data_IF_432789684863
#
_entry.id   IF_432789684863
#
_cell.length_a   1.000
_cell.length_b   1.000
_cell.length_c   1.000
_cell.angle_alpha   90.00
_cell.angle_beta   90.00
_cell.angle_gamma   90.00
#
_symmetry.space_group_name_H-M   'P 1'
#
loop_
_entity.id
_entity.type
_entity.pdbx_description
1 polymer ?
#
# COMPACT_ATOMS: atom_id res chain seq x y z
N UNK A 1 -10.99 -8.60 16.38
CA UNK A 1 -10.07 -7.54 14.80
C UNK A 1 -10.26 -8.80 13.81
N UNK A 2 -10.20 -9.40 13.32
CA UNK A 2 -9.98 -10.64 12.28
C UNK A 2 -11.96 -9.94 11.58
N UNK A 3 -12.95 -10.38 12.41
CA UNK A 3 -14.31 -9.93 11.76
C UNK A 3 -14.83 -8.44 11.74
N UNK A 4 -14.03 -7.87 11.52
CA UNK A 4 -14.28 -6.11 11.44
C UNK A 4 -13.51 -5.61 10.79
N UNK A 5 -12.24 -5.85 10.53
CA UNK A 5 -10.62 -5.16 9.79
C UNK A 5 -10.57 -6.35 8.29
N UNK A 6 -10.67 -5.13 7.79
CA UNK A 6 -10.14 -5.91 6.08
C UNK A 6 -8.99 -6.49 6.10
N UNK A 7 -8.22 -5.65 6.71
CA UNK A 7 -6.89 -5.72 6.32
C UNK A 7 -6.30 -6.67 6.98
N UNK A 8 -6.98 -7.35 8.18
CA UNK A 8 -6.49 -8.80 8.90
C UNK A 8 -7.32 -9.90 8.30
N UNK A 9 -7.24 -10.06 6.95
CA UNK A 9 -7.77 -11.44 6.20
C UNK A 9 -6.63 -11.60 5.55
N UNK A 10 -5.33 -12.16 6.04
CA UNK A 10 -4.71 -12.74 5.68
C UNK A 10 -4.57 -14.47 6.14
N UNK A 11 -3.59 -15.05 4.77
CA UNK A 11 -3.64 -16.57 5.12
C UNK A 11 -2.63 -16.67 6.44
N UNK A 12 -3.30 -18.06 7.27
CA UNK A 12 -2.16 -18.61 8.21
C UNK A 12 -1.69 -19.01 8.04
N UNK A 13 0.13 -18.91 8.56
CA UNK A 13 0.81 -20.27 8.37
C UNK A 13 1.54 -20.40 9.59
N UNK A 14 1.66 -21.92 9.71
CA UNK A 14 2.55 -22.63 10.89
C UNK A 14 3.96 -23.41 10.45
N UNK A 15 4.44 -23.48 11.49
CA UNK A 15 5.86 -24.69 11.28
C UNK A 15 6.69 -24.04 9.95
N UNK A 16 7.69 -24.51 9.04
CA UNK A 16 8.29 -24.47 8.18
C UNK A 16 8.19 -23.18 7.03
N UNK A 17 6.26 -23.50 6.36
CA UNK A 17 5.76 -22.46 5.63
C UNK A 17 5.74 -21.19 5.84
N UNK A 18 5.84 -21.11 7.68
CA UNK A 18 5.41 -19.46 7.94
C UNK A 18 6.72 -18.68 7.86
N UNK A 19 8.31 -19.40 7.87
CA UNK A 19 9.63 -18.83 8.15
C UNK A 19 9.88 -19.05 6.48
N UNK A 20 9.32 -19.73 5.68
CA UNK A 20 9.60 -19.39 4.12
C UNK A 20 8.74 -17.80 3.84
N UNK A 21 7.60 -17.81 3.79
CA UNK A 21 6.84 -16.49 3.65
C UNK A 21 7.21 -15.74 4.58
N UNK A 22 8.14 -15.19 5.81
CA UNK A 22 8.76 -14.26 6.34
C UNK A 22 9.69 -14.23 5.67
N UNK A 23 10.71 -15.28 5.58
CA UNK A 23 12.09 -15.31 4.48
C UNK A 23 12.02 -14.53 3.05
N UNK A 24 10.46 -14.73 2.51
CA UNK A 24 10.41 -14.00 1.28
C UNK A 24 10.01 -12.85 1.23
N UNK A 25 9.01 -12.22 2.46
CA UNK A 25 8.55 -10.61 2.90
C UNK A 25 9.83 -9.80 3.12
N UNK A 26 10.65 -10.45 3.82
CA UNK A 26 12.27 -10.10 4.35
C UNK A 26 12.99 -9.89 2.70
N UNK A 27 13.16 -10.71 1.98
CA UNK A 27 13.71 -10.48 0.98
C UNK A 27 13.16 -9.65 -0.25
N UNK A 28 12.47 -9.67 0.11
CA UNK A 28 11.40 -8.05 -0.84
C UNK A 28 11.46 -6.87 -0.06
N UNK A 29 11.77 -6.23 1.16
CA UNK A 29 12.09 -6.04 2.09
C UNK A 29 13.29 -5.27 1.84
N UNK A 30 14.16 -5.88 1.65
CA UNK A 30 15.86 -6.04 1.23
C UNK A 30 15.60 -5.71 -0.22
N UNK A 31 15.49 -5.93 -1.20
CA UNK A 31 15.37 -5.86 -2.44
C UNK A 31 14.85 -4.30 -2.97
N UNK A 32 13.68 -4.15 -2.09
CA UNK A 32 12.92 -2.80 -1.84
C UNK A 32 14.43 -1.59 -2.06
N UNK A 33 15.16 -1.82 -0.43
CA UNK A 33 16.09 -1.05 0.33
C UNK A 33 17.15 -1.18 -0.98
N UNK A 34 17.68 -2.51 -1.57
CA UNK A 34 18.48 -2.19 -2.73
C UNK A 34 18.46 -1.83 -3.70
N UNK A 35 17.09 -1.96 -4.52
CA UNK A 35 16.54 -1.19 -5.69
C UNK A 35 16.43 0.54 -5.49
N UNK A 36 16.33 1.39 -4.56
CA UNK A 36 16.53 2.76 -4.20
C UNK A 36 17.41 3.46 -3.52
N UNK A 37 18.46 2.74 -2.94
CA UNK A 37 19.54 3.11 -2.17
C UNK A 37 20.60 3.02 -3.61
N UNK A 38 20.83 1.75 -4.38
CA UNK A 38 22.16 1.44 -5.40
C UNK A 38 21.43 1.53 -6.73
N UNK A 39 20.06 0.98 -7.00
CA UNK A 39 19.79 0.94 -8.23
C UNK A 39 19.62 1.82 -9.24
N UNK A 40 19.93 1.85 -10.16
CA UNK A 40 20.25 2.86 -11.21
C UNK A 40 19.64 2.31 -12.11
N UNK A 41 18.45 1.65 -11.98
CA UNK A 41 17.65 0.48 -13.28
C UNK A 41 16.98 1.96 -14.23
N UNK A 42 16.44 1.20 -15.18
CA UNK A 42 15.71 1.77 -15.97
C UNK A 42 14.22 1.53 -15.65
N UNK A 43 13.39 3.04 -15.56
CA UNK A 43 12.23 3.01 -14.61
C UNK A 43 11.21 2.27 -14.55
N UNK A 44 10.83 1.51 -16.37
CA UNK A 44 10.21 0.30 -16.45
C UNK A 44 10.52 -1.36 -16.10
N UNK A 45 12.26 -1.23 -15.68
CA UNK A 45 12.60 -2.83 -15.25
C UNK A 45 12.20 -2.21 -13.57
N UNK A 46 12.48 -1.14 -12.95
CA UNK A 46 11.97 -1.29 -11.77
C UNK A 46 10.68 -1.47 -11.20
N UNK A 47 9.54 -0.42 -12.13
CA UNK A 47 8.09 -0.54 -11.84
C UNK A 47 7.50 -1.68 -11.90
N UNK A 48 8.16 -2.43 -12.80
CA UNK A 48 7.51 -3.73 -13.23
C UNK A 48 7.95 -5.32 -12.48
N UNK A 49 9.12 -5.28 -12.16
CA UNK A 49 9.48 -5.80 -11.07
C UNK A 49 8.88 -5.30 -9.48
N UNK A 50 8.83 -4.40 -9.72
CA UNK A 50 8.34 -4.12 -8.20
C UNK A 50 6.95 -4.49 -8.02
N UNK A 51 6.24 -4.04 -9.13
CA UNK A 51 4.38 -4.71 -9.18
C UNK A 51 4.86 -6.42 -8.92
N UNK A 52 5.86 -7.03 -9.81
CA UNK A 52 5.86 -8.63 -10.26
C UNK A 52 6.39 -9.20 -8.73
N UNK A 53 6.84 -8.55 -7.50
CA UNK A 53 6.78 -8.86 -6.27
C UNK A 53 5.35 -8.58 -5.40
N UNK A 54 4.79 -7.14 -5.54
CA UNK A 54 3.72 -7.25 -4.59
C UNK A 54 2.34 -8.05 -5.66
N UNK A 55 2.52 -8.55 -6.93
CA UNK A 55 1.85 -9.28 -6.99
C UNK A 55 1.41 -10.83 -6.79
N UNK A 56 3.07 -11.42 -7.00
CA UNK A 56 3.46 -12.52 -6.15
C UNK A 56 2.83 -12.52 -4.52
N UNK A 57 3.69 -11.49 -4.05
CA UNK A 57 3.24 -11.51 -2.21
C UNK A 57 1.22 -11.43 -1.88
N UNK A 58 0.74 -10.50 -2.74
CA UNK A 58 -0.82 -10.28 -2.84
C UNK A 58 -1.24 -11.98 -2.95
N UNK A 59 -0.63 -12.60 -3.88
CA UNK A 59 -1.57 -13.93 -3.78
C UNK A 59 -0.87 -15.11 -2.67
N UNK A 60 0.23 -14.57 -1.79
CA UNK A 60 0.91 -15.61 -1.19
C UNK A 60 0.15 -15.21 0.40
N UNK A 61 0.02 -13.77 0.50
CA UNK A 61 -0.71 -13.63 1.69
C UNK A 61 -2.31 -13.42 1.64
N UNK A 62 -3.30 -12.43 0.25
CA UNK A 62 -4.63 -12.63 0.64
C UNK A 62 -5.42 -13.82 0.29
N UNK A 63 -6.54 -14.18 0.83
CA UNK A 63 -6.90 -15.45 0.29
C UNK A 63 -8.39 -14.83 -0.73
N UNK A 64 -8.97 -15.40 -1.48
CA UNK A 64 -9.71 -14.85 -2.63
C UNK A 64 -11.04 -14.81 -1.68
N UNK A 65 -11.25 -15.76 -0.80
CA UNK A 65 -12.80 -15.44 0.02
C UNK A 65 -12.56 -15.29 1.64
N UNK A 66 -13.13 -14.19 1.96
CA UNK A 66 -13.51 -14.23 3.46
C UNK A 66 -13.98 -15.68 4.20
N UNK A 67 -13.36 -15.89 5.59
CA UNK A 67 -13.62 -17.43 5.51
C UNK A 67 -12.74 -18.33 6.38
N UNK A 68 -13.02 -19.84 6.87
CA UNK A 68 -12.79 -20.75 7.27
C UNK A 68 -11.19 -21.01 6.57
N UNK A 69 -9.93 -20.32 6.78
CA UNK A 69 -8.68 -20.51 5.92
C UNK A 69 -8.02 -21.94 6.74
N UNK A 70 -7.44 -22.94 6.10
CA UNK A 70 -6.85 -23.91 6.21
C UNK A 70 -5.58 -23.83 6.45
N UNK A 71 -4.99 -24.16 7.94
CA UNK A 71 -3.40 -23.84 7.83
C UNK A 71 -2.91 -23.93 7.05
N UNK A 72 -1.61 -23.19 6.65
CA UNK A 72 -0.47 -23.92 5.26
C UNK A 72 -0.87 -24.45 4.00
N UNK A 73 -2.12 -23.89 3.77
CA UNK A 73 -2.50 -24.42 2.72
C UNK A 73 -2.89 -23.25 1.25
N UNK A 74 -2.34 -22.86 0.07
CA UNK A 74 -2.72 -22.55 -1.20
C UNK A 74 -3.84 -23.44 -1.82
N UNK A 75 -4.76 -22.70 -2.24
CA UNK A 75 -5.86 -23.40 -2.93
C UNK A 75 -5.05 -23.58 -4.81
N UNK A 76 -5.17 -24.45 -5.73
CA UNK A 76 -4.50 -24.81 -6.52
C UNK A 76 -4.71 -23.62 -7.73
N UNK A 77 -5.81 -22.95 -7.78
CA UNK A 77 -6.20 -21.86 -8.61
C UNK A 77 -5.17 -20.81 -8.38
N UNK A 78 -5.21 -20.47 -6.88
CA UNK A 78 -4.32 -19.24 -6.54
C UNK A 78 -3.20 -19.53 -6.59
N UNK A 79 -1.93 -20.91 -7.12
CA UNK A 79 -1.00 -20.75 -7.54
C UNK A 79 -1.08 -20.85 -8.86
N UNK A 80 -1.91 -20.76 -9.47
CA UNK A 80 -1.95 -20.70 -11.24
C UNK A 80 -2.26 -19.21 -11.30
N UNK A 81 -2.92 -18.08 -10.66
CA UNK A 81 -2.83 -16.97 -10.77
C UNK A 81 -1.57 -16.34 -10.44
N UNK A 82 -1.01 -16.80 -9.51
CA UNK A 82 -0.02 -15.69 -9.08
C UNK A 82 1.29 -16.25 -9.87
N UNK A 83 1.17 -17.25 -10.55
CA UNK A 83 2.90 -17.99 -11.53
C UNK A 83 1.85 -16.94 -12.52
N UNK A 84 0.89 -17.34 -12.84
CA UNK A 84 0.30 -16.24 -14.37
C UNK A 84 0.78 -14.41 -14.08
N UNK A 85 -0.02 -14.23 -12.98
CA UNK A 85 0.35 -12.98 -12.58
C UNK A 85 2.23 -12.44 -12.82
N UNK A 86 2.81 -13.29 -11.84
CA UNK A 86 4.48 -12.81 -11.82
C UNK A 86 4.61 -13.03 -12.66
N UNK A 87 4.62 -13.99 -13.87
CA UNK A 87 5.66 -14.38 -15.38
C UNK A 87 5.03 -13.67 -16.24
N UNK A 88 4.09 -12.59 -15.97
CA UNK A 88 3.55 -11.30 -17.21
C UNK A 88 4.26 -9.93 -16.39
N UNK A 89 4.22 -9.70 -15.56
CA UNK A 89 5.10 -8.40 -14.85
C UNK A 89 6.64 -8.90 -15.15
N UNK A 90 6.91 -9.80 -15.00
CA UNK A 90 8.81 -10.49 -15.34
C UNK A 90 8.74 -10.59 -16.92
N UNK A 91 7.71 -10.67 -17.63
CA UNK A 91 8.33 -10.56 -19.16
C UNK A 91 8.74 -9.01 -19.10
N UNK A 92 8.08 -8.57 -19.25
CA UNK A 92 7.69 -6.97 -19.58
C UNK A 92 9.38 -6.22 -18.38
N UNK A 93 9.26 -6.93 -17.50
CA UNK A 93 11.11 -6.73 -16.74
C UNK A 93 11.79 -6.94 -17.59
N UNK A 94 12.01 -8.29 -18.00
CA UNK A 94 13.22 -8.57 -19.07
C UNK A 94 13.15 -8.28 -20.38
N UNK A 95 12.14 -8.18 -21.12
CA UNK A 95 12.00 -7.51 -22.37
C UNK A 95 11.81 -6.05 -23.06
N UNK A 96 12.17 -5.15 -21.48
CA UNK A 96 11.81 -3.52 -21.33
C UNK A 96 12.33 -3.14 -22.50
N UNK A 97 13.53 -3.51 -22.44
CA UNK A 97 14.06 -2.69 -23.67
C UNK A 97 13.53 -2.97 -25.19
N UNK A 98 13.12 -3.97 -25.67
CA UNK A 98 12.80 -4.55 -26.59
C UNK A 98 11.05 -4.03 -26.76
N UNK A 99 10.61 -4.10 -25.87
CA UNK A 99 8.63 -3.31 -25.49
C UNK A 99 9.18 -1.71 -25.88
N UNK A 100 10.28 -0.94 -25.42
CA UNK A 100 9.95 0.22 -25.33
C UNK A 100 10.77 0.48 -27.10
N UNK A 101 11.65 -0.17 -27.80
CA UNK A 101 11.83 -0.40 -29.16
C UNK A 101 10.72 -0.65 -30.42
N UNK A 102 10.10 -1.61 -29.88
CA UNK A 102 8.68 -1.68 -30.91
C UNK A 102 8.07 -0.98 -31.31
N UNK A 103 8.00 0.44 -29.84
CA UNK A 103 6.65 1.07 -29.98
C UNK A 103 5.19 0.59 -30.20
N UNK A 104 5.05 1.40 -31.10
CA UNK A 104 3.29 0.95 -31.23
C UNK A 104 2.67 -0.36 -31.69
N UNK A 105 3.84 -1.13 -32.22
CA UNK A 105 3.78 -3.05 -32.67
C UNK A 105 3.88 -3.90 -31.96
N UNK A 106 2.40 -4.25 -31.76
CA UNK A 106 2.31 -5.30 -30.22
C UNK A 106 2.01 -6.61 -31.23
N UNK A 107 2.05 -7.61 -30.79
CA UNK A 107 1.38 -8.85 -31.27
C UNK A 107 0.32 -8.81 -30.21
N UNK A 108 -0.41 -10.28 -31.16
CA UNK A 108 -1.73 -10.68 -30.41
C UNK A 108 -1.27 -11.34 -29.08
N UNK A 109 -0.28 -12.10 -28.95
CA UNK A 109 0.34 -12.65 -27.82
C UNK A 109 0.83 -11.77 -26.83
N UNK A 110 1.33 -10.88 -26.73
CA UNK A 110 1.48 -9.39 -26.54
C UNK A 110 0.68 -8.80 -25.24
N UNK A 111 -0.57 -8.22 -26.68
CA UNK A 111 -1.55 -7.95 -25.73
C UNK A 111 -2.39 -9.35 -24.92
N UNK A 112 -2.24 -10.58 -25.25
CA UNK A 112 -3.15 -11.57 -24.11
C UNK A 112 -2.34 -11.59 -22.50
N UNK A 113 -0.69 -11.12 -22.60
CA UNK A 113 0.01 -10.96 -21.83
C UNK A 113 -0.28 -10.20 -20.62
N UNK A 114 -0.66 -8.88 -21.54
CA UNK A 114 -1.40 -7.67 -20.38
C UNK A 114 -2.54 -7.92 -20.08
N UNK A 115 -3.33 -8.67 -20.78
CA UNK A 115 -5.11 -8.64 -20.36
C UNK A 115 -4.76 -9.73 -19.11
N UNK A 116 -3.57 -10.64 -19.11
CA UNK A 116 -3.74 -11.41 -18.07
C UNK A 116 -3.02 -10.77 -16.74
N UNK A 117 -2.25 -9.58 -16.88
CA UNK A 117 -1.78 -9.22 -16.43
C UNK A 117 -2.52 -8.29 -15.27
N UNK A 118 -3.60 -7.44 -16.38
CA UNK A 118 -4.48 -6.54 -15.49
C UNK A 118 -5.35 -7.14 -15.21
N UNK A 119 -6.21 -8.22 -15.63
CA UNK A 119 -7.13 -8.93 -14.97
C UNK A 119 -6.70 -9.58 -13.37
N UNK A 120 -5.19 -10.15 -13.41
CA UNK A 120 -4.49 -10.78 -12.34
C UNK A 120 -4.40 -9.87 -11.17
N UNK A 121 -4.13 -8.51 -11.56
CA UNK A 121 -3.92 -7.37 -10.68
C UNK A 121 -5.23 -6.94 -9.96
N UNK A 122 -6.41 -6.66 -10.84
CA UNK A 122 -7.76 -6.74 -10.39
C UNK A 122 -8.41 -7.52 -9.56
N UNK A 123 -7.87 -8.31 -9.75
CA UNK A 123 -8.08 -9.63 -8.92
C UNK A 123 -7.29 -9.80 -7.29
N UNK A 124 -6.02 -9.24 -7.41
CA UNK A 124 -5.10 -8.82 -5.82
C UNK A 124 -6.09 -7.43 -5.47
N UNK A 125 -6.34 -6.86 -6.02
CA UNK A 125 -6.78 -5.73 -6.06
C UNK A 125 -8.17 -5.85 -4.93
N UNK A 126 -9.03 -6.76 -5.76
CA UNK A 126 -10.24 -7.22 -4.74
C UNK A 126 -9.76 -7.60 -3.72
N UNK A 127 -9.28 -8.75 -3.31
CA UNK A 127 -8.60 -9.32 -2.51
C UNK A 127 -8.06 -8.49 -1.41
N UNK A 128 -6.96 -7.53 -1.65
CA UNK A 128 -6.54 -6.30 -0.54
C UNK A 128 -7.35 -5.55 -0.13
N UNK A 129 -8.29 -4.69 -1.24
CA UNK A 129 -8.70 -3.51 -0.53
C UNK A 129 -10.66 -3.70 -0.64
N UNK A 130 -11.18 -4.83 -1.83
CA UNK A 130 -12.57 -4.80 -2.11
C UNK A 130 -12.76 -3.95 -3.20
N UNK A 131 -14.28 -4.31 -3.25
CA UNK A 131 -15.24 -4.76 -4.82
C UNK A 131 -15.24 -3.12 -4.90
N UNK A 132 -15.19 -2.20 -3.69
CA UNK A 132 -15.70 -0.54 -4.35
C UNK A 132 -15.12 -0.39 -5.39
N UNK A 133 -13.34 -0.15 -5.11
CA UNK A 133 -12.74 0.22 -6.10
C UNK A 133 -11.87 0.01 -7.68
N UNK A 134 -12.51 -1.97 -7.24
CA UNK A 134 -12.76 -2.53 -8.35
C UNK A 134 -14.21 -1.89 -9.34
N UNK A 135 -15.01 -1.66 -8.78
CA UNK A 135 -16.35 -1.12 -9.49
C UNK A 135 -15.84 -0.33 -10.44
N UNK A 136 -15.39 1.12 -9.33
CA UNK A 136 -14.94 2.58 -10.35
C UNK A 136 -14.07 2.23 -11.49
N UNK A 137 -12.55 1.17 -11.19
CA UNK A 137 -12.24 0.87 -12.03
C UNK A 137 -12.62 0.46 -13.10
N UNK A 138 -13.61 -0.60 -12.89
CA UNK A 138 -14.22 -1.34 -14.08
C UNK A 138 -15.12 -0.59 -14.91
N UNK A 139 -15.69 0.51 -14.47
CA UNK A 139 -16.50 1.68 -15.00
C UNK A 139 -15.83 2.22 -15.97
N UNK A 140 -14.56 2.71 -15.83
CA UNK A 140 -13.30 3.43 -16.50
C UNK A 140 -13.55 2.64 -18.09
N UNK A 141 -12.87 1.36 -17.61
CA UNK A 141 -12.29 0.26 -18.48
C UNK A 141 -13.51 0.30 -19.55
N UNK A 142 -14.43 -0.50 -18.98
CA UNK A 142 -15.87 -0.62 -19.82
C UNK A 142 -16.22 0.68 -20.80
N UNK A 143 -15.93 2.22 -19.80
CA UNK A 143 -15.99 3.24 -20.77
C UNK A 143 -15.38 3.51 -21.55
N UNK A 144 -13.34 3.05 -21.80
CA UNK A 144 -13.07 3.34 -22.45
C UNK A 144 -12.54 2.41 -23.91
N UNK A 145 -13.60 0.80 -23.56
CA UNK A 145 -13.70 -0.21 -24.50
C UNK A 145 -14.99 0.44 -25.04
N UNK A 146 -16.06 1.14 -24.55
CA UNK A 146 -17.14 1.72 -25.28
C UNK A 146 -17.59 2.94 -26.27
N UNK A 147 -16.82 3.96 -25.10
CA UNK A 147 -16.92 5.54 -26.42
C UNK A 147 -15.60 5.91 -26.23
N UNK A 148 -14.58 5.66 -25.38
CA UNK A 148 -13.32 6.44 -25.41
C UNK A 148 -11.74 6.27 -26.01
N UNK A 149 -12.48 5.79 -27.35
CA UNK A 149 -11.75 5.55 -28.63
C UNK A 149 -12.31 5.19 -30.15
N UNK A 150 -11.26 6.78 -30.78
CA UNK A 150 -11.39 6.41 -32.48
C UNK A 150 -11.42 5.55 -33.12
N UNK A 151 -11.16 4.27 -32.80
CA UNK A 151 -10.85 3.02 -33.52
C UNK A 151 -12.94 2.23 -33.54
N UNK A 152 -12.92 1.84 -34.79
CA UNK A 152 -14.46 1.64 -34.47
C UNK A 152 -14.46 0.08 -34.39
N UNK A 153 -13.47 -0.75 -34.65
CA UNK A 153 -13.51 -2.21 -34.23
C UNK A 153 -13.09 -2.35 -32.82
N UNK A 154 -14.30 -3.44 -32.12
CA UNK A 154 -13.70 -3.81 -30.70
C UNK A 154 -12.25 -4.02 -30.03
N UNK A 155 -11.89 -5.05 -31.32
CA UNK A 155 -10.59 -5.30 -31.08
C UNK A 155 -9.02 -3.78 -31.33
N UNK A 156 -9.59 -3.32 -31.53
CA UNK A 156 -8.63 -2.18 -31.99
C UNK A 156 -8.90 -1.25 -30.89
N UNK A 157 -10.18 -0.92 -30.12
CA UNK A 157 -10.09 -0.57 -28.82
C UNK A 157 -9.30 -1.25 -27.40
N UNK A 158 -9.67 -3.04 -27.73
CA UNK A 158 -9.01 -3.27 -26.62
C UNK A 158 -7.63 -3.68 -26.52
N UNK A 159 -7.09 -3.49 -27.93
CA UNK A 159 -5.27 -3.71 -28.26
C UNK A 159 -4.96 -2.21 -27.87
N UNK A 160 -5.30 -0.93 -28.04
CA UNK A 160 -5.42 0.21 -27.53
C UNK A 160 -4.77 0.10 -26.08
N UNK A 161 -6.54 -0.33 -25.60
CA UNK A 161 -6.45 0.34 -23.89
C UNK A 161 -5.61 -0.97 -23.42
N UNK A 162 -5.29 -2.66 -23.75
CA UNK A 162 -4.42 -3.04 -23.03
C UNK A 162 -2.78 -2.45 -23.59
N UNK A 163 -2.50 -1.96 -24.24
CA UNK A 163 -1.21 -1.15 -24.27
C UNK A 163 -1.51 -0.10 -23.83
N UNK A 164 -2.54 0.73 -23.18
CA UNK A 164 -2.12 2.32 -22.59
C UNK A 164 -2.31 1.27 -20.81
N UNK A 165 -2.85 0.71 -20.98
CA UNK A 165 -2.83 0.48 -19.59
C UNK A 165 -2.11 -0.60 -18.79
N UNK A 166 -1.32 -1.65 -19.41
CA UNK A 166 -0.38 -2.66 -19.12
C UNK A 166 1.71 -1.70 -19.87
N UNK A 167 1.58 -1.20 -21.11
CA UNK A 167 3.13 -1.30 -21.76
C UNK A 167 3.03 0.17 -21.63
N UNK A 168 2.26 1.54 -21.38
CA UNK A 168 2.68 2.95 -20.98
C UNK A 168 2.57 3.40 -19.81
N UNK A 169 3.30 4.41 -19.79
CA UNK A 169 3.45 4.95 -18.31
C UNK A 169 2.28 5.81 -17.98
N UNK A 170 1.44 6.14 -18.52
CA UNK A 170 -0.24 6.42 -18.30
C UNK A 170 -1.06 5.83 -17.46
N UNK A 171 -0.77 4.36 -17.70
CA UNK A 171 -1.51 3.10 -17.24
C UNK A 171 -1.48 2.85 -15.81
N UNK A 172 -0.86 1.50 -15.46
CA UNK A 172 -0.34 0.90 -14.47
C UNK A 172 0.73 1.34 -14.10
N UNK A 173 1.42 1.77 -14.31
CA UNK A 173 3.47 1.96 -14.08
C UNK A 173 3.27 3.30 -14.40
N UNK A 174 2.51 4.44 -13.71
CA UNK A 174 2.20 5.72 -13.99
C UNK A 174 2.95 6.08 -12.27
N UNK A 175 2.72 7.46 -11.96
CA UNK A 175 2.93 8.06 -10.76
C UNK A 175 2.71 7.65 -9.65
N UNK A 176 2.04 7.23 -9.19
CA UNK A 176 1.10 6.45 -8.18
C UNK A 176 2.02 4.92 -8.30
N UNK A 177 2.12 4.22 -8.76
CA UNK A 177 3.05 3.17 -8.35
C UNK A 177 4.87 3.41 -8.29
N UNK A 178 5.09 4.84 -8.94
CA UNK A 178 6.60 5.29 -8.99
C UNK A 178 6.72 5.41 -7.55
N UNK A 179 5.58 6.65 -6.90
CA UNK A 179 5.58 6.53 -5.55
C UNK A 179 5.81 5.79 -4.74
N UNK A 180 4.66 4.53 -4.66
CA UNK A 180 5.05 3.46 -4.01
C UNK A 180 6.72 2.98 -4.27
N UNK A 181 7.09 2.65 -5.23
CA UNK A 181 8.42 1.99 -5.30
C UNK A 181 9.52 2.64 -4.62
N UNK A 182 9.64 3.94 -4.50
CA UNK A 182 10.67 5.30 -4.64
C UNK A 182 10.53 5.53 -3.04
N UNK A 183 9.55 5.44 -2.63
CA UNK A 183 9.15 6.34 -1.01
C UNK A 183 8.72 5.31 -0.24
N UNK A 184 7.16 5.36 -0.26
CA UNK A 184 5.99 4.70 0.58
C UNK A 184 6.76 3.19 0.65
N UNK A 185 7.00 2.32 0.35
CA UNK A 185 7.85 1.05 0.05
C UNK A 185 9.03 1.10 1.14
N UNK A 186 9.35 2.07 1.63
CA UNK A 186 10.90 1.84 2.25
C UNK A 186 9.77 2.93 3.79
N UNK A 187 9.31 3.86 3.45
CA UNK A 187 8.43 4.28 5.13
C UNK A 187 7.96 3.33 5.45
N UNK A 188 6.72 2.21 4.61
CA UNK A 188 6.04 1.22 5.46
C UNK A 188 7.24 0.26 6.29
N UNK A 189 7.96 -0.07 5.64
CA UNK A 189 9.25 -0.96 5.87
C UNK A 189 9.89 -0.05 7.47
N UNK A 190 10.19 0.96 7.51
CA UNK A 190 10.77 1.83 8.42
C UNK A 190 9.62 1.88 9.49
N UNK A 191 8.51 2.26 9.14
CA UNK A 191 7.42 2.18 10.51
C UNK A 191 7.17 1.26 10.90
N UNK A 192 6.98 -0.38 10.22
CA UNK A 192 6.95 -1.70 10.60
C UNK A 192 8.13 -1.91 11.20
N UNK A 193 9.35 -1.90 11.36
CA UNK A 193 10.74 -1.85 11.67
C UNK A 193 10.46 -1.28 13.42
N UNK A 194 10.61 0.50 12.95
CA UNK A 194 9.99 0.89 14.15
C UNK A 194 8.72 0.47 15.26
N UNK A 195 7.52 0.35 14.71
CA UNK A 195 6.60 -0.41 15.73
C UNK A 195 6.55 -1.57 16.23
N UNK A 196 7.35 -2.51 15.69
CA UNK A 196 8.04 -3.67 16.86
C UNK A 196 9.06 -3.03 17.29
N UNK A 197 10.04 -2.16 17.39
CA UNK A 197 10.97 -1.74 18.60
C UNK A 197 10.02 -1.26 20.11
N UNK A 198 8.79 -1.33 19.52
CA UNK A 198 7.74 -0.68 21.30
C UNK A 198 8.19 0.69 21.22
N UNK A 199 8.39 1.71 20.23
CA UNK A 199 8.63 2.99 20.23
C UNK A 199 7.20 3.94 20.75
N UNK A 200 6.10 3.02 20.44
CA UNK A 200 5.01 3.05 20.50
C UNK A 200 5.20 4.44 22.49
N UNK A 201 5.34 3.28 22.97
CA UNK A 201 4.92 2.74 24.62
C UNK A 201 6.44 4.21 24.75
N UNK A 202 7.16 4.02 24.17
CA UNK A 202 8.19 5.53 24.26
C UNK A 202 7.81 6.83 24.28
N UNK A 203 6.83 6.67 22.91
CA UNK A 203 6.30 8.48 22.40
C UNK A 203 5.20 8.28 23.56
N UNK A 204 4.22 7.30 23.91
CA UNK A 204 3.39 7.68 25.13
C UNK A 204 3.69 8.08 26.33
N UNK A 205 5.10 7.21 27.10
CA UNK A 205 5.97 7.88 28.30
C UNK A 205 6.38 9.41 28.02
N UNK A 206 7.24 9.94 26.86
CA UNK A 206 7.79 10.91 26.44
C UNK A 206 6.62 11.86 26.26
N UNK A 207 5.32 12.22 25.74
CA UNK A 207 4.20 12.47 25.90
C UNK A 207 3.62 12.93 27.33
N UNK A 208 3.13 11.59 28.29
CA UNK A 208 3.37 12.03 29.63
C UNK A 208 4.25 12.64 30.17
N UNK A 209 5.73 12.68 29.98
CA UNK A 209 6.59 13.55 30.50
C UNK A 209 6.31 15.49 30.45
N UNK A 210 5.83 15.69 28.69
CA UNK A 210 6.35 16.91 28.42
C UNK A 210 4.42 17.14 28.87
N UNK A 211 3.74 17.00 28.55
CA UNK A 211 2.28 17.16 28.68
C UNK A 211 1.35 16.70 30.26
N UNK A 212 1.18 15.49 30.56
CA UNK A 212 1.02 14.65 31.49
C UNK A 212 0.30 15.65 33.05
N UNK A 213 1.34 16.79 33.49
CA UNK A 213 1.09 16.85 34.80
C UNK A 213 0.30 18.44 34.41
N UNK A 214 0.28 18.80 33.50
CA UNK A 214 -1.24 19.89 32.66
C UNK A 214 -2.46 19.63 33.38
N UNK A 215 -3.31 20.26 33.62
CA UNK A 215 -4.80 20.64 33.26
C UNK A 215 -5.53 19.24 32.15
N UNK A 216 -5.89 18.69 32.38
CA UNK A 216 -6.30 17.72 31.04
C UNK A 216 -5.18 17.05 30.47
N UNK A 217 -4.16 16.88 30.99
CA UNK A 217 -3.24 15.95 31.00
C UNK A 217 -3.14 14.54 30.10
N UNK A 218 -4.28 13.72 30.20
CA UNK A 218 -4.41 12.22 29.93
C UNK A 218 -4.77 12.42 28.77
N UNK A 219 -5.49 13.45 28.21
CA UNK A 219 -6.45 14.35 26.74
C UNK A 219 -5.10 14.72 26.10
N UNK A 220 -4.17 15.45 26.69
CA UNK A 220 -3.18 16.27 26.30
C UNK A 220 -2.11 14.94 25.77
N UNK A 221 -1.63 13.70 25.99
CA UNK A 221 -0.56 13.14 26.31
C UNK A 221 -1.47 12.25 25.25
N UNK A 222 -2.49 11.84 24.85
CA UNK A 222 -3.02 11.22 23.70
C UNK A 222 -3.04 11.95 22.54
N UNK A 223 -3.37 13.21 22.27
CA UNK A 223 -2.98 13.63 21.22
C UNK A 223 -1.49 13.93 21.13
N UNK A 224 -0.57 14.28 21.82
CA UNK A 224 0.43 14.09 21.73
C UNK A 224 1.37 13.15 21.10
N UNK A 225 1.05 11.82 21.66
CA UNK A 225 1.63 10.15 21.30
C UNK A 225 1.13 10.07 20.83
N UNK A 226 -0.34 10.31 19.65
CA UNK A 226 -1.10 9.98 18.73
C UNK A 226 -0.21 10.39 17.63
N UNK A 227 0.09 11.58 17.83
CA UNK A 227 0.64 12.89 16.99
C UNK A 227 2.04 12.24 16.85
N UNK A 228 2.56 11.87 17.41
CA UNK A 228 4.37 11.08 17.30
C UNK A 228 4.17 9.33 16.93
N UNK A 229 3.19 8.83 17.46
CA UNK A 229 3.31 7.21 16.63
C UNK A 229 2.88 8.08 15.26
N UNK A 230 1.39 8.87 14.58
CA UNK A 230 1.75 8.90 13.47
C UNK A 230 2.13 9.62 12.69
N UNK A 231 3.41 10.04 13.26
CA UNK A 231 4.66 10.47 12.18
C UNK A 231 5.60 9.53 11.67
N UNK A 232 5.24 8.17 12.69
CA UNK A 232 5.97 6.59 12.16
C UNK A 232 4.90 5.95 11.32
N UNK A 233 3.74 6.09 11.42
CA UNK A 233 2.69 4.90 10.70
C UNK A 233 2.09 5.75 9.72
N UNK A 234 1.92 7.15 9.49
CA UNK A 234 1.40 7.96 8.53
C UNK A 234 -0.15 6.98 8.62
N UNK A 235 -0.70 5.98 9.44
CA UNK A 235 -2.13 5.42 9.62
C UNK A 235 -2.73 5.96 10.54
N UNK A 236 -4.04 6.39 10.42
CA UNK A 236 -4.64 7.13 11.63
C UNK A 236 -5.44 5.06 11.82
N UNK A 237 -5.86 4.43 11.31
CA UNK A 237 -6.27 2.85 11.73
C UNK A 237 -5.42 2.50 12.83
N UNK A 238 -3.75 1.96 12.16
CA UNK A 238 -2.54 1.39 13.25
C UNK A 238 -2.50 2.34 14.33
N UNK A 239 -2.64 3.82 14.38
CA UNK A 239 -2.21 4.88 15.69
C UNK A 239 -3.65 4.64 16.22
N UNK A 240 -4.96 4.29 15.90
CA UNK A 240 -5.83 4.43 17.23
C UNK A 240 -5.84 3.14 17.45
N UNK A 241 -5.77 1.55 17.02
CA UNK A 241 -5.49 0.70 17.46
C UNK A 241 -4.11 0.38 18.03
N UNK A 242 -3.17 1.01 18.13
CA UNK A 242 -1.44 1.31 18.57
C UNK A 242 -2.29 2.29 20.37
N UNK A 243 -2.02 3.68 20.06
CA UNK A 243 -1.99 4.55 21.25
C UNK A 243 -3.27 3.76 22.04
N UNK A 244 -4.85 4.14 21.08
CA UNK A 244 -5.83 4.18 21.37
C UNK A 244 -6.21 3.10 22.93
N UNK A 245 -5.05 2.04 22.13
CA UNK A 245 -5.27 0.53 23.61
C UNK A 245 -4.80 1.20 24.86
N UNK A 246 -4.05 2.37 24.62
CA UNK A 246 -3.29 3.33 26.56
C UNK A 246 -4.23 3.80 26.31
N UNK A 247 -4.40 5.24 25.90
CA UNK A 247 -5.23 6.53 25.98
C UNK A 247 -6.52 6.28 26.18
N UNK A 248 -7.13 5.28 25.62
CA UNK A 248 -8.85 6.26 26.18
C UNK A 248 -9.07 4.83 27.67
N UNK A 249 -8.39 3.87 27.94
CA UNK A 249 -8.42 3.22 29.22
C UNK A 249 -8.21 3.99 30.04
N UNK A 250 -6.94 4.84 30.01
CA UNK A 250 -5.97 6.10 30.71
C UNK A 250 -7.12 7.57 30.81
N UNK A 251 -7.77 7.56 29.98
CA UNK A 251 -8.51 9.08 30.19
C UNK A 251 -10.31 9.07 31.01
N UNK A 252 -10.01 7.56 30.58
CA UNK A 252 -11.69 6.65 31.25
C UNK A 252 -11.12 7.05 32.96
N UNK A 253 -10.31 6.02 33.18
CA UNK A 253 -9.58 6.03 34.93
C UNK A 253 -9.50 7.37 35.58
N UNK A 254 -8.89 8.68 34.60
CA UNK A 254 -9.14 10.00 35.52
C UNK A 254 -10.19 10.77 35.18
N UNK A 255 -11.37 9.96 34.74
CA UNK A 255 -12.62 10.74 34.87
C UNK A 255 -13.43 11.35 33.39
N UNK A 256 -12.45 11.00 31.95
CA UNK A 256 -12.91 11.39 31.60
C UNK A 256 -14.33 10.29 30.53
N UNK A 257 -15.40 11.13 30.08
CA UNK A 257 -16.56 9.96 29.20
C UNK A 257 -15.77 9.20 28.38
N UNK A 258 -16.40 8.21 28.55
CA UNK A 258 -15.85 6.75 27.45
C UNK A 258 -16.28 7.40 25.29
N UNK A 259 -17.07 8.46 25.49
CA UNK A 259 -17.70 8.99 24.36
C UNK A 259 -16.30 9.98 23.66
N UNK A 260 -15.91 11.00 25.04
CA UNK A 260 -14.97 11.70 24.99
C UNK A 260 -13.78 11.08 24.50
N UNK A 261 -13.28 10.19 25.17
CA UNK A 261 -11.99 9.24 25.36
C UNK A 261 -11.79 8.45 23.79
N UNK A 262 -12.93 7.85 23.22
CA UNK A 262 -13.41 7.91 22.27
C UNK A 262 -13.06 8.82 20.79
N UNK A 263 -13.94 9.68 21.14
CA UNK A 263 -13.59 10.60 20.26
C UNK A 263 -11.91 11.90 19.97
N UNK A 264 -11.91 11.93 20.96
CA UNK A 264 -10.30 12.71 21.53
C UNK A 264 -9.28 11.68 20.37
N UNK A 265 -9.61 10.44 21.26
CA UNK A 265 -8.21 9.62 20.20
C UNK A 265 -8.46 9.49 18.89
N UNK A 266 -9.92 9.32 18.21
CA UNK A 266 -10.14 9.29 16.63
C UNK A 266 -9.71 10.57 16.36
N UNK A 267 -9.74 11.61 16.93
CA UNK A 267 -9.87 13.22 16.27
C UNK A 267 -8.13 13.07 16.03
N UNK A 268 -7.41 12.61 17.45
CA UNK A 268 -5.80 12.97 17.16
C UNK A 268 -5.10 11.59 16.52
N UNK A 269 -5.89 10.73 16.15
CA UNK A 269 -5.30 10.01 15.24
C UNK A 269 -5.13 10.32 13.60
N UNK A 270 -6.15 10.66 12.94
CA UNK A 270 -6.82 11.03 12.36
C UNK A 270 -5.42 12.04 11.54
N UNK A 271 -4.92 13.23 12.76
CA UNK A 271 -3.31 14.09 12.16
C UNK A 271 -2.51 13.74 11.97
N UNK A 272 -2.19 12.34 12.64
CA UNK A 272 -1.14 11.33 12.04
C UNK A 272 -0.74 11.15 10.56
N UNK A 273 -2.20 10.90 9.72
CA UNK A 273 -1.91 11.31 8.42
C UNK A 273 -1.22 12.47 7.83
N UNK A 274 -1.03 13.13 8.41
CA UNK A 274 -0.43 15.07 7.93
C UNK A 274 0.86 15.56 8.41
N UNK A 275 0.62 14.37 9.72
CA UNK A 275 2.44 14.56 10.27
C UNK A 275 3.86 14.71 9.66
N UNK A 276 4.41 15.54 9.80
CA UNK A 276 5.97 14.91 8.87
C UNK A 276 6.58 13.58 9.99
N UNK A 277 7.48 12.95 9.61
CA UNK A 277 8.17 12.97 8.13
C UNK A 277 7.68 11.98 7.42
N UNK A 278 6.83 10.91 7.94
CA UNK A 278 6.10 9.93 6.88
C UNK A 278 4.91 10.44 6.86
N UNK A 279 3.73 11.25 7.52
CA UNK A 279 2.69 11.39 6.70
C UNK A 279 2.14 10.03 5.84
N UNK A 280 0.72 10.15 5.56
CA UNK A 280 -0.25 9.15 4.71
C UNK A 280 0.24 9.27 3.35
N UNK A 281 -0.04 8.09 2.74
CA UNK A 281 0.03 7.68 1.11
C UNK A 281 0.00 9.12 0.18
N UNK A 282 -0.68 9.91 0.81
CA UNK A 282 -1.46 10.81 -0.50
C UNK A 282 -0.54 12.36 -0.46
N UNK A 283 0.25 12.63 0.82
CA UNK A 283 1.49 13.17 0.68
C UNK A 283 2.66 12.78 -0.33
N UNK A 284 2.99 11.73 -0.26
CA UNK A 284 3.66 11.33 -1.52
C UNK A 284 3.20 11.23 -2.74
N UNK A 285 2.15 11.08 -3.07
CA UNK A 285 1.22 11.63 -4.16
C UNK A 285 1.83 12.81 -4.61
N UNK A 286 1.05 13.64 -4.08
CA UNK A 286 1.34 15.40 -3.68
C UNK A 286 2.73 15.93 -4.01
N UNK A 287 4.16 15.35 -3.68
CA UNK A 287 4.79 15.39 -3.86
C UNK A 287 5.10 15.02 -5.74
N UNK A 288 4.98 13.65 -5.96
CA UNK A 288 5.12 13.43 -7.03
C UNK A 288 4.39 13.94 -8.19
N UNK A 289 2.83 14.53 -7.98
CA UNK A 289 2.05 15.38 -8.94
C UNK A 289 2.81 16.56 -9.04
N UNK A 290 3.37 17.73 -7.80
CA UNK A 290 3.92 18.67 -7.59
C UNK A 290 5.56 18.96 -8.00
N UNK A 291 5.76 17.81 -8.22
CA UNK A 291 7.34 17.70 -8.94
C UNK A 291 8.27 18.11 -7.94
N UNK A 292 7.93 18.67 -6.57
CA UNK A 292 9.18 18.84 -5.65
C UNK A 292 9.17 17.86 -4.57
N UNK A 293 10.86 17.70 -4.32
CA UNK A 293 11.24 16.52 -2.88
C UNK A 293 10.22 16.84 -1.95
N UNK A 294 9.60 14.93 -1.43
CA UNK A 294 8.86 14.93 -0.08
C UNK A 294 9.20 16.11 0.71
N UNK A 295 10.56 16.21 1.01
CA UNK A 295 11.05 16.94 1.81
C UNK A 295 10.55 18.49 2.16
N UNK A 296 10.60 18.54 1.11
CA UNK A 296 9.47 20.19 1.01
C UNK A 296 7.88 20.10 1.23
N UNK A 297 7.59 18.94 0.95
CA UNK A 297 6.12 18.82 0.88
C UNK A 297 5.97 18.87 2.72
N UNK A 298 6.58 17.58 3.43
CA UNK A 298 6.87 17.39 4.78
C UNK A 298 6.76 18.60 5.50
N UNK A 299 8.24 19.96 4.89
CA UNK A 299 8.38 20.84 5.88
C UNK A 299 6.73 21.84 5.86
N UNK A 300 6.62 21.70 4.52
CA UNK A 300 5.21 22.39 4.71
C UNK A 300 4.07 22.23 5.34
N UNK A 301 3.88 20.85 5.77
CA UNK A 301 3.04 20.25 6.76
C UNK A 301 2.75 20.39 7.93
N UNK A 302 4.19 20.64 8.34
CA UNK A 302 5.05 21.20 10.19
C UNK A 302 3.91 22.00 10.71
N UNK A 303 3.23 23.42 9.69
CA UNK A 303 2.60 24.56 9.63
C UNK A 303 1.07 23.84 9.15
N UNK A 304 0.15 23.29 10.07
CA UNK A 304 -1.33 23.22 9.93
C UNK A 304 -1.96 24.85 8.97
N UNK A 305 -2.22 24.46 8.02
CA UNK A 305 -3.40 25.15 7.18
C UNK A 305 -5.19 25.54 7.96
#
# INVERSE_FOLDING_TARGET
>A
MKKYDRESNTRVWEGVPKILVQCTLALFSLFCIYVTLFATWLEEIRLTSFVACIVFLGYLIFPAKKGVQKVNHIPWYDVVLMVLSTASYLYYTVFAFDIIKQGAKFETWQILIGIVAIATLAEVCRRSVGLPILIVAGAFVVYALTVGLSNPTFMGRLNYTVRSLFYSKEGIFSAPINTCSKFIVIFIIFGAFLERTGIADFFIDAANVVVGRFSGGPAKVAVVASAMEGMVSGSSVANTVGSGSVTIPLMKKTGYSPEFAAAAEASASTGGQIMPPIMGAAAFLMAEYMGIPYGQVALRAILPA
#
